data_IF_964672222207
#
_entry.id   IF_964672222207
#
_cell.length_a   1.000
_cell.length_b   1.000
_cell.length_c   1.000
_cell.angle_alpha   90.00
_cell.angle_beta   90.00
_cell.angle_gamma   90.00
#
_symmetry.space_group_name_H-M   'P 1'
#
loop_
_entity.id
_entity.type
_entity.pdbx_description
1 polymer ?
#
# COMPACT_ATOMS: atom_id res chain seq x y z
N UNK A 1 -3.10 9.36 -64.18
CA UNK A 1 -3.10 11.16 -63.76
C UNK A 1 -1.63 11.36 -63.23
N UNK A 2 -0.97 12.07 -63.75
CA UNK A 2 0.44 12.33 -63.38
C UNK A 2 1.16 13.35 -62.60
N UNK A 3 2.04 12.73 -62.18
CA UNK A 3 3.31 13.52 -61.54
C UNK A 3 3.95 15.04 -60.97
N UNK A 4 4.45 14.89 -59.61
CA UNK A 4 5.30 15.96 -58.95
C UNK A 4 5.41 16.39 -57.94
N UNK A 5 6.25 15.69 -56.93
CA UNK A 5 7.57 16.01 -56.58
C UNK A 5 8.14 17.39 -55.78
N UNK A 6 9.18 17.44 -55.00
CA UNK A 6 9.61 18.28 -54.57
C UNK A 6 9.29 18.60 -53.00
N UNK A 7 10.06 18.88 -52.18
CA UNK A 7 11.69 19.09 -51.63
C UNK A 7 11.55 19.92 -50.53
N UNK A 8 12.01 19.62 -49.43
CA UNK A 8 12.74 20.29 -49.11
C UNK A 8 13.14 19.99 -47.35
N UNK A 9 14.57 19.51 -47.28
CA UNK A 9 15.62 18.86 -45.97
C UNK A 9 16.13 20.39 -45.99
N UNK A 10 16.52 20.98 -44.56
CA UNK A 10 18.23 22.06 -44.54
C UNK A 10 17.69 22.88 -42.81
N UNK A 11 18.38 22.65 -42.14
CA UNK A 11 19.77 22.84 -41.50
C UNK A 11 19.96 23.43 -40.01
N UNK A 12 21.45 22.58 -39.79
CA UNK A 12 22.45 23.69 -39.01
C UNK A 12 22.26 23.52 -37.80
N UNK A 13 22.42 23.27 -36.27
CA UNK A 13 24.55 23.18 -36.22
C UNK A 13 25.29 24.30 -35.87
N UNK A 14 25.25 24.33 -34.64
CA UNK A 14 26.77 24.89 -33.99
C UNK A 14 26.81 24.77 -32.57
N UNK A 15 27.56 23.63 -32.16
CA UNK A 15 29.38 24.20 -32.14
C UNK A 15 29.83 25.21 -30.81
N UNK A 16 30.59 24.68 -30.25
CA UNK A 16 31.59 25.61 -28.90
C UNK A 16 31.66 24.98 -27.51
N UNK A 17 32.83 23.59 -27.25
CA UNK A 17 33.85 23.86 -27.11
C UNK A 17 34.46 24.82 -26.32
N UNK A 18 35.30 24.62 -25.47
CA UNK A 18 36.34 25.07 -24.27
C UNK A 18 37.06 24.33 -23.06
N UNK A 19 38.33 24.05 -23.14
CA UNK A 19 39.02 23.34 -22.76
C UNK A 19 39.98 24.02 -22.03
N UNK A 20 40.80 23.55 -21.12
CA UNK A 20 42.12 23.80 -20.83
C UNK A 20 42.44 25.25 -19.32
N UNK A 21 43.33 24.71 -18.31
CA UNK A 21 43.68 24.14 -17.90
C UNK A 21 44.52 24.36 -16.46
N UNK A 22 44.71 22.78 -15.62
CA UNK A 22 46.13 22.99 -14.86
C UNK A 22 46.78 24.45 -13.72
N UNK A 23 46.90 24.16 -12.68
CA UNK A 23 48.21 24.68 -12.42
C UNK A 23 48.27 23.46 -10.54
N UNK A 24 49.51 22.83 -10.75
CA UNK A 24 50.19 22.05 -9.70
C UNK A 24 50.94 22.92 -8.27
N UNK A 25 50.94 23.17 -7.40
CA UNK A 25 52.01 23.26 -6.50
C UNK A 25 51.65 22.20 -5.34
N UNK A 26 53.19 22.21 -5.38
CA UNK A 26 53.25 20.40 -4.24
C UNK A 26 53.87 21.16 -2.75
N UNK A 27 53.93 20.47 -1.69
CA UNK A 27 54.85 20.27 -0.67
C UNK A 27 54.15 21.42 0.48
N UNK A 28 54.16 20.76 1.54
CA UNK A 28 54.81 19.85 2.67
C UNK A 28 53.74 19.92 3.88
N UNK A 29 53.49 19.16 4.52
CA UNK A 29 52.95 18.08 5.84
C UNK A 29 52.43 18.73 6.66
N UNK A 30 51.35 18.91 6.74
CA UNK A 30 50.79 18.16 9.03
C UNK A 30 49.29 18.14 8.38
N UNK A 31 48.77 17.66 9.50
CA UNK A 31 47.10 16.58 9.05
C UNK A 31 46.34 17.86 9.75
N UNK A 32 45.71 17.75 8.73
CA UNK A 32 44.21 18.38 8.37
C UNK A 32 42.90 17.60 8.94
N UNK A 33 42.76 18.13 10.04
CA UNK A 33 40.93 17.86 10.41
C UNK A 33 40.16 18.34 8.81
N UNK A 34 39.43 17.56 8.46
CA UNK A 34 38.27 18.10 7.77
C UNK A 34 37.68 18.99 8.36
N UNK A 35 36.93 20.06 7.42
CA UNK A 35 36.37 21.36 8.52
C UNK A 35 34.25 20.59 7.88
N UNK A 36 34.33 19.66 7.53
CA UNK A 36 33.16 19.30 7.40
C UNK A 36 32.03 18.92 8.39
N UNK A 37 33.08 18.24 9.73
CA UNK A 37 32.19 17.79 10.80
C UNK A 37 31.15 19.31 11.52
N UNK A 38 32.29 20.01 11.33
CA UNK A 38 31.54 21.54 12.44
C UNK A 38 30.76 22.16 11.94
N UNK A 39 30.20 22.38 10.91
CA UNK A 39 28.87 22.94 10.15
C UNK A 39 27.96 22.50 10.42
N UNK A 40 27.62 20.74 10.34
CA UNK A 40 26.59 19.78 10.69
C UNK A 40 25.79 20.04 12.11
N UNK A 41 27.24 20.40 12.55
CA UNK A 41 26.78 20.81 14.70
C UNK A 41 25.83 21.65 15.02
N UNK A 42 26.47 22.61 14.29
CA UNK A 42 25.57 24.30 14.27
C UNK A 42 24.73 24.40 14.40
N UNK A 43 24.09 23.53 12.93
CA UNK A 43 22.78 23.45 12.32
C UNK A 43 22.20 22.77 13.10
N UNK A 44 22.39 21.41 14.18
CA UNK A 44 21.06 20.76 15.01
C UNK A 44 20.77 21.50 16.28
N UNK A 45 21.72 22.23 17.17
CA UNK A 45 21.63 23.10 18.31
C UNK A 45 20.52 24.63 18.07
N UNK A 46 20.85 24.74 16.44
CA UNK A 46 19.82 26.02 15.89
C UNK A 46 18.46 25.75 15.67
N UNK A 47 18.16 24.19 15.15
CA UNK A 47 17.24 23.63 15.03
C UNK A 47 16.48 22.89 16.38
N UNK A 48 17.06 22.73 17.10
CA UNK A 48 16.16 22.20 18.58
C UNK A 48 16.16 23.76 19.31
N UNK A 49 16.88 24.92 18.97
CA UNK A 49 16.45 26.29 19.92
C UNK A 49 15.06 26.66 19.05
N UNK A 50 14.96 25.99 17.78
CA UNK A 50 13.71 26.80 17.03
C UNK A 50 12.11 26.19 17.44
N UNK A 51 12.28 25.04 18.04
CA UNK A 51 11.45 24.24 18.29
C UNK A 51 10.94 23.90 19.96
N UNK A 52 12.08 24.67 20.50
CA UNK A 52 11.57 24.77 21.73
C UNK A 52 10.56 25.70 22.59
N UNK A 53 9.23 24.77 22.52
CA UNK A 53 8.07 24.68 22.99
C UNK A 53 6.66 24.27 22.11
N UNK A 54 6.85 24.17 21.02
CA UNK A 54 6.34 23.24 20.26
C UNK A 54 5.86 21.92 21.10
N UNK A 55 4.76 21.33 21.75
CA UNK A 55 4.32 19.93 21.83
C UNK A 55 4.96 19.01 21.28
N UNK A 56 6.19 18.78 21.02
CA UNK A 56 6.39 16.85 20.80
C UNK A 56 4.99 16.43 20.54
N UNK A 57 4.20 16.53 18.71
CA UNK A 57 3.24 15.44 18.68
C UNK A 57 3.90 14.61 18.15
N UNK A 58 4.20 13.35 19.39
CA UNK A 58 4.54 11.94 19.30
C UNK A 58 4.19 11.50 17.87
N UNK A 59 4.65 11.43 16.95
CA UNK A 59 4.59 11.10 15.56
C UNK A 59 3.79 9.75 15.13
N UNK A 60 3.11 8.99 16.84
CA UNK A 60 2.56 7.77 16.33
C UNK A 60 2.26 7.70 17.85
N UNK A 61 0.64 7.01 17.94
CA UNK A 61 0.35 6.48 18.80
C UNK A 61 0.53 6.09 19.94
N UNK A 62 0.72 5.95 21.00
CA UNK A 62 1.96 5.25 22.00
C UNK A 62 1.46 3.82 21.98
N UNK A 63 0.08 3.26 21.47
CA UNK A 63 0.10 1.86 21.07
C UNK A 63 0.25 0.96 19.60
N UNK A 64 0.65 2.27 19.10
CA UNK A 64 1.26 1.37 17.67
C UNK A 64 2.41 1.04 18.13
N UNK A 65 3.03 -0.22 17.58
CA UNK A 65 4.48 -0.88 17.30
C UNK A 65 5.08 0.25 16.47
N UNK A 66 6.22 0.24 16.87
CA UNK A 66 7.25 0.95 15.81
C UNK A 66 7.80 0.02 15.13
N UNK A 67 8.44 0.60 13.97
CA UNK A 67 9.18 -0.36 13.26
C UNK A 67 10.36 -1.38 13.41
N UNK A 68 11.04 -0.88 14.70
CA UNK A 68 11.68 -1.36 15.16
C UNK A 68 11.36 -2.47 15.78
N UNK A 69 10.45 -1.89 16.74
CA UNK A 69 9.48 -3.57 17.80
C UNK A 69 8.77 -4.25 17.00
N UNK A 70 8.75 -4.40 15.50
CA UNK A 70 7.92 -5.14 14.51
C UNK A 70 8.61 -5.80 14.04
N UNK A 71 10.07 -5.40 13.48
CA UNK A 71 11.22 -6.01 12.86
C UNK A 71 12.18 -6.49 14.17
N UNK A 72 12.48 -6.47 15.19
CA UNK A 72 12.71 -7.19 16.29
C UNK A 72 12.00 -8.46 16.70
N UNK A 73 10.87 -8.80 16.15
CA UNK A 73 10.46 -9.99 16.75
C UNK A 73 10.29 -11.38 15.52
N UNK A 74 11.16 -10.42 14.18
CA UNK A 74 11.70 -11.40 13.11
C UNK A 74 12.94 -11.58 13.10
N UNK A 75 13.63 -11.67 13.94
CA UNK A 75 14.91 -11.58 13.52
C UNK A 75 15.29 -12.81 13.29
N UNK A 76 14.93 -14.22 13.47
CA UNK A 76 14.91 -15.84 13.02
C UNK A 76 14.20 -15.45 11.26
N UNK A 77 15.52 -15.29 10.59
CA UNK A 77 15.31 -15.83 9.11
C UNK A 77 14.57 -14.84 7.96
N UNK A 78 15.40 -13.27 8.07
CA UNK A 78 15.35 -13.22 6.77
C UNK A 78 15.86 -13.64 5.72
N UNK A 79 15.65 -14.13 4.16
CA UNK A 79 16.01 -14.94 3.54
C UNK A 79 17.28 -14.90 3.17
N UNK A 80 18.04 -15.83 3.19
CA UNK A 80 19.31 -15.99 2.67
C UNK A 80 19.09 -15.43 0.81
N UNK A 81 20.25 -14.53 0.59
CA UNK A 81 20.17 -15.06 -1.20
C UNK A 81 20.95 -15.91 -1.84
N UNK A 82 19.64 -16.82 -2.54
CA UNK A 82 20.18 -17.31 -3.45
C UNK A 82 20.04 -17.13 -5.08
N UNK A 83 20.82 -17.63 -6.01
CA UNK A 83 20.96 -16.98 -7.17
C UNK A 83 19.36 -17.81 -8.23
N UNK A 84 18.59 -18.20 -7.21
CA UNK A 84 17.48 -18.71 -7.59
C UNK A 84 15.97 -18.49 -6.99
N UNK A 85 16.43 -17.46 -5.88
CA UNK A 85 15.61 -16.73 -4.74
C UNK A 85 14.81 -15.53 -5.29
N UNK A 86 16.14 -14.91 -5.22
CA UNK A 86 16.00 -13.46 -5.74
C UNK A 86 16.32 -12.34 -4.49
N UNK A 87 16.16 -11.31 -4.95
CA UNK A 87 16.97 -10.76 -3.26
C UNK A 87 16.08 -10.13 -2.19
N UNK A 88 16.30 -10.06 -0.97
CA UNK A 88 15.89 -10.34 -0.41
C UNK A 88 14.52 -9.38 0.31
N UNK A 89 13.79 -8.28 -0.28
CA UNK A 89 13.64 -7.22 -0.06
C UNK A 89 12.09 -7.03 0.46
N UNK A 90 11.10 -8.12 -0.18
CA UNK A 90 9.77 -7.67 0.04
C UNK A 90 9.78 -7.93 1.30
N UNK A 91 8.77 -6.93 1.87
CA UNK A 91 8.36 -6.56 3.32
C UNK A 91 7.12 -7.51 3.47
N UNK A 92 6.87 -7.75 5.02
CA UNK A 92 5.57 -8.37 5.17
C UNK A 92 4.26 -7.47 4.72
N UNK A 93 4.33 -6.70 4.80
CA UNK A 93 3.42 -6.10 4.34
C UNK A 93 3.74 -4.85 2.80
N UNK A 94 2.72 -4.78 2.27
CA UNK A 94 3.04 -3.88 1.36
C UNK A 94 1.60 -3.34 0.59
N UNK A 95 1.58 -2.26 0.17
CA UNK A 95 0.31 -0.96 0.08
C UNK A 95 0.19 -0.23 -1.53
N UNK A 96 -0.66 -0.60 -2.32
CA UNK A 96 -0.95 -0.26 -3.28
C UNK A 96 -0.49 1.46 -3.41
N UNK A 97 0.01 2.16 -4.43
CA UNK A 97 0.35 3.09 -4.54
C UNK A 97 -0.13 4.45 -5.74
N UNK A 98 -0.51 3.55 -6.59
CA UNK A 98 -0.86 4.12 -7.82
C UNK A 98 -2.03 5.61 -8.17
N UNK A 99 -2.55 5.94 -8.90
CA UNK A 99 -3.18 7.33 -8.79
C UNK A 99 -3.87 7.15 -8.15
N UNK A 100 -3.51 8.84 -7.48
CA UNK A 100 -4.59 9.34 -6.66
C UNK A 100 -4.22 9.36 -5.58
N UNK A 101 -3.96 7.97 -4.80
CA UNK A 101 -3.53 7.51 -3.36
C UNK A 101 -3.11 7.71 -2.80
N UNK A 102 -1.50 8.76 -3.72
CA UNK A 102 -0.56 9.15 -2.46
C UNK A 102 -1.09 10.77 -2.07
N UNK A 103 -2.39 11.49 -2.72
CA UNK A 103 -2.67 12.77 -2.77
C UNK A 103 -3.82 12.52 -1.66
N UNK A 104 -4.64 10.97 -1.49
CA UNK A 104 -5.08 11.38 -0.73
C UNK A 104 -4.95 11.41 0.84
N UNK A 105 -6.03 12.01 1.39
CA UNK A 105 -6.22 11.72 3.12
C UNK A 105 -6.25 10.26 3.50
N UNK A 106 -7.30 9.33 3.12
CA UNK A 106 -7.30 8.17 3.29
C UNK A 106 -6.31 7.26 3.37
N UNK A 107 -5.33 7.18 2.09
CA UNK A 107 -4.58 6.57 1.79
C UNK A 107 -3.24 6.91 2.74
N UNK A 108 -3.26 8.31 3.35
CA UNK A 108 -1.95 9.01 3.58
C UNK A 108 -2.19 8.09 5.56
N UNK A 109 -3.67 7.63 6.02
CA UNK A 109 -3.64 7.57 6.91
C UNK A 109 -3.45 5.70 7.18
N UNK A 110 -4.09 4.98 6.28
CA UNK A 110 -3.84 4.03 5.84
C UNK A 110 -2.44 3.50 5.96
N UNK A 111 -1.33 4.11 5.36
CA UNK A 111 -0.12 4.18 5.71
C UNK A 111 0.84 4.31 6.58
N UNK A 112 0.12 5.33 7.45
CA UNK A 112 0.68 5.58 8.76
C UNK A 112 0.07 4.48 9.87
N UNK A 113 -1.18 3.77 9.74
CA UNK A 113 -1.43 2.75 10.51
C UNK A 113 -0.71 1.66 10.22
N UNK A 114 -0.31 1.10 8.90
CA UNK A 114 0.73 0.38 8.59
C UNK A 114 1.75 0.36 8.74
N UNK A 115 2.22 1.85 9.19
CA UNK A 115 3.59 2.00 9.35
C UNK A 115 4.01 1.83 8.80
N UNK A 116 4.14 2.30 7.54
CA UNK A 116 5.28 2.01 5.65
C UNK A 116 5.71 3.68 5.79
N UNK A 117 7.20 3.84 5.50
CA UNK A 117 7.77 4.60 5.48
C UNK A 117 7.35 5.60 4.29
N UNK A 118 7.91 7.18 4.15
CA UNK A 118 7.90 7.52 3.12
C UNK A 118 9.44 7.65 2.36
N UNK A 119 9.99 7.62 1.63
CA UNK A 119 11.31 7.42 0.76
C UNK A 119 10.87 9.10 0.19
N UNK A 120 12.06 9.88 0.83
CA UNK A 120 11.72 11.06 0.25
C UNK A 120 10.84 11.96 0.11
N UNK A 121 9.53 11.71 0.97
CA UNK A 121 8.21 12.13 1.02
C UNK A 121 7.35 11.61 -0.04
N UNK A 122 8.09 10.59 -0.98
CA UNK A 122 7.23 10.36 -1.98
C UNK A 122 7.16 8.49 -1.49
N UNK A 123 5.94 7.88 -1.84
CA UNK A 123 5.38 6.42 -2.31
C UNK A 123 6.01 5.98 -2.97
N UNK A 124 7.30 5.40 -2.90
CA UNK A 124 8.19 4.70 -3.44
C UNK A 124 9.12 3.44 -2.56
N UNK A 125 9.46 2.52 -3.23
CA UNK A 125 10.36 1.05 -2.65
C UNK A 125 9.71 0.38 -2.45
N UNK A 126 10.22 -1.03 -1.44
CA UNK A 126 9.68 -2.07 -1.53
C UNK A 126 8.55 -2.06 -0.58
N UNK A 127 8.27 -1.04 -0.55
CA UNK A 127 6.80 -1.15 0.73
C UNK A 127 5.74 -0.73 -0.09
N UNK A 128 5.78 -0.15 -1.09
CA UNK A 128 4.84 0.11 -2.19
C UNK A 128 4.88 -0.62 -3.36
N UNK A 129 3.22 -0.55 -4.46
CA UNK A 129 3.24 -1.04 -5.53
C UNK A 129 2.83 -0.23 -6.09
N UNK A 130 2.91 0.33 -7.78
CA UNK A 130 2.44 1.37 -8.32
C UNK A 130 1.60 0.53 -9.17
N UNK A 131 1.88 -0.74 -9.47
CA UNK A 131 1.69 -1.75 -11.26
C UNK A 131 1.88 -2.68 -10.86
N UNK A 132 0.18 -3.50 -10.94
CA UNK A 132 1.34 -5.32 -10.88
C UNK A 132 1.45 -5.96 -12.06
N UNK A 133 1.93 -5.12 -13.33
CA UNK A 133 2.73 -6.08 -14.19
C UNK A 133 4.00 -5.86 -13.93
N UNK A 134 4.98 -5.15 -13.33
CA UNK A 134 5.65 -4.62 -13.13
C UNK A 134 6.75 -5.93 -12.37
N UNK A 135 8.34 -5.48 -12.01
CA UNK A 135 9.18 -6.84 -11.89
C UNK A 135 8.86 -7.09 -10.40
N UNK A 136 8.26 -5.87 -9.96
CA UNK A 136 8.23 -6.06 -8.30
C UNK A 136 7.03 -6.42 -8.16
N UNK A 137 5.87 -7.09 -8.85
CA UNK A 137 4.89 -7.70 -8.41
C UNK A 137 5.22 -9.03 -8.75
N UNK A 138 6.24 -9.81 -9.91
CA UNK A 138 6.70 -11.07 -9.45
C UNK A 138 7.76 -11.51 -8.95
N UNK A 139 8.08 -10.36 -7.82
CA UNK A 139 8.37 -10.84 -6.46
C UNK A 139 7.49 -10.58 -5.86
N UNK A 140 6.32 -9.91 -5.49
CA UNK A 140 5.63 -9.87 -4.39
C UNK A 140 4.98 -11.14 -4.59
N UNK A 141 4.12 -11.37 -5.45
CA UNK A 141 3.62 -13.27 -6.36
C UNK A 141 4.58 -14.34 -5.19
N UNK A 142 5.92 -14.60 -4.89
CA UNK A 142 6.53 -15.36 -4.24
C UNK A 142 6.81 -15.22 -2.97
N UNK A 143 5.86 -14.51 -2.06
CA UNK A 143 6.05 -13.94 -1.03
C UNK A 143 5.19 -14.93 0.23
N UNK A 144 5.20 -15.57 1.27
CA UNK A 144 4.38 -15.86 1.64
C UNK A 144 4.54 -14.93 3.38
N UNK A 145 2.79 -15.22 3.82
CA UNK A 145 2.49 -15.23 5.24
C UNK A 145 2.58 -13.69 5.19
N UNK A 146 2.16 -13.09 3.98
CA UNK A 146 2.38 -11.38 3.24
C UNK A 146 1.42 -10.51 3.09
N UNK A 147 0.93 -9.22 4.11
CA UNK A 147 -0.19 -8.72 3.50
C UNK A 147 -0.10 -7.84 1.98
N UNK A 148 -1.19 -7.13 0.96
CA UNK A 148 -1.31 -6.41 0.35
C UNK A 148 -2.32 -5.12 0.56
N UNK A 149 -2.52 -4.29 0.61
CA UNK A 149 -3.50 -3.35 0.99
C UNK A 149 -3.75 -3.03 0.06
N UNK A 150 -4.69 -2.85 -1.12
CA UNK A 150 -5.43 -1.73 -1.77
C UNK A 150 -6.20 -0.53 -1.13
N UNK A 151 -5.43 0.55 -0.91
CA UNK A 151 -6.70 1.70 -0.41
C UNK A 151 -7.70 2.36 -1.01
N UNK A 152 -8.49 3.16 -0.61
CA UNK A 152 -9.60 3.75 -1.00
C UNK A 152 -8.99 4.20 -1.99
N UNK A 153 -9.62 3.53 -3.46
CA UNK A 153 -9.59 4.44 -4.85
C UNK A 153 -10.35 5.52 -4.79
N UNK A 154 -10.18 6.16 -5.75
CA UNK A 154 -11.23 7.78 -6.46
C UNK A 154 -11.87 6.22 -7.55
N UNK A 155 -12.90 7.13 -7.45
CA UNK A 155 -13.78 6.57 -8.40
C UNK A 155 -13.29 6.81 -9.88
N UNK A 156 -12.80 8.48 -10.67
CA UNK A 156 -11.54 8.42 -11.47
C UNK A 156 -10.43 7.59 -11.71
N UNK A 157 -9.93 7.06 -10.53
CA UNK A 157 -8.46 6.30 -11.11
C UNK A 157 -8.50 4.67 -10.26
N UNK A 158 -9.66 4.18 -11.02
CA UNK A 158 -9.33 2.70 -10.32
C UNK A 158 -8.76 1.73 -11.65
N UNK A 159 -7.72 0.94 -10.76
CA UNK A 159 -6.55 0.16 -12.02
C UNK A 159 -7.64 -0.99 -12.44
N UNK A 160 -7.50 -0.75 -13.61
CA UNK A 160 -8.42 -2.07 -14.49
C UNK A 160 -6.87 -2.69 -14.75
N UNK A 161 -6.59 -4.16 -14.46
CA UNK A 161 -5.66 -4.94 -14.33
C UNK A 161 -5.18 -5.69 -15.91
N UNK A 162 -4.34 -5.88 -16.65
CA UNK A 162 -4.28 -7.29 -17.63
C UNK A 162 -4.49 -8.20 -17.43
N UNK A 163 -5.06 -9.01 -18.34
CA UNK A 163 -4.66 -10.59 -17.66
C UNK A 163 -3.64 -11.05 -16.96
N UNK A 164 -2.28 -11.11 -17.29
CA UNK A 164 -1.00 -11.31 -16.51
C UNK A 164 -1.23 -10.89 -15.53
N UNK A 165 -1.80 -9.15 -15.21
CA UNK A 165 -1.57 -8.98 -13.77
C UNK A 165 -2.91 -9.24 -13.15
N UNK A 166 -3.67 -9.56 -13.42
CA UNK A 166 -4.61 -10.19 -12.98
C UNK A 166 -4.59 -11.99 -12.19
N UNK A 167 -3.55 -12.34 -12.93
CA UNK A 167 -3.00 -13.76 -13.28
C UNK A 167 -2.31 -14.12 -12.35
N UNK A 168 -1.27 -13.13 -11.75
CA UNK A 168 0.00 -12.88 -11.10
C UNK A 168 -1.05 -12.15 -9.49
N UNK A 169 -1.73 -11.52 -9.82
CA UNK A 169 -2.79 -10.82 -8.59
C UNK A 169 -3.33 -12.38 -7.62
N UNK A 170 -3.98 -13.27 -8.47
CA UNK A 170 -4.37 -14.17 -7.91
C UNK A 170 -3.43 -15.47 -7.56
N UNK A 171 -2.05 -15.55 -8.53
CA UNK A 171 -1.08 -16.05 -7.79
C UNK A 171 -0.71 -16.08 -6.20
N UNK A 172 -0.19 -14.64 -6.16
CA UNK A 172 -0.06 -14.05 -5.12
C UNK A 172 -0.94 -14.34 -3.94
N UNK A 173 -1.98 -14.30 -4.18
CA UNK A 173 -3.50 -14.60 -3.42
C UNK A 173 -3.40 -15.91 -2.87
N UNK A 174 -3.28 -16.89 -4.04
CA UNK A 174 -3.66 -18.26 -3.75
C UNK A 174 -2.74 -19.35 -3.50
N UNK A 175 -1.25 -19.01 -3.25
CA UNK A 175 -0.07 -20.26 -2.64
C UNK A 175 0.44 -19.60 -1.99
N UNK A 176 0.56 -18.25 -1.51
CA UNK A 176 1.01 -17.98 -0.44
C UNK A 176 0.73 -17.54 1.40
N UNK A 177 -0.66 -18.24 1.34
CA UNK A 177 -1.13 -17.62 2.54
C UNK A 177 -1.55 -16.02 2.67
N UNK A 178 -1.12 -15.18 1.44
CA UNK A 178 -1.61 -13.87 1.53
C UNK A 178 -2.70 -13.40 2.05
N UNK A 179 -2.84 -12.27 2.02
CA UNK A 179 -3.97 -11.52 2.39
C UNK A 179 -4.01 -10.25 2.08
N UNK A 180 -5.32 -10.34 0.74
CA UNK A 180 -5.24 -9.07 0.45
C UNK A 180 -6.36 -8.20 0.80
N UNK A 181 -6.17 -7.10 1.46
CA UNK A 181 -7.22 -6.19 2.11
C UNK A 181 -7.56 -5.04 1.35
N UNK A 182 -8.59 -4.62 1.09
CA UNK A 182 -9.15 -4.24 -0.17
C UNK A 182 -10.37 -2.99 1.24
N UNK A 183 -9.60 -1.90 0.92
CA UNK A 183 -10.06 -0.63 2.10
C UNK A 183 -11.31 -0.16 1.11
N UNK A 184 -12.48 0.34 1.73
CA UNK A 184 -13.91 0.66 1.47
C UNK A 184 -13.81 1.44 0.10
N UNK A 185 -14.72 2.05 -0.42
CA UNK A 185 -15.72 2.74 -1.02
C UNK A 185 -15.99 2.08 -2.50
N UNK A 186 -16.83 2.91 -3.27
CA UNK A 186 -17.25 2.31 -4.58
C UNK A 186 -16.36 1.45 -5.62
N UNK A 187 -15.36 2.69 -5.77
CA UNK A 187 -14.34 2.23 -6.50
C UNK A 187 -13.46 0.68 -6.28
N UNK A 188 -13.57 0.60 -5.14
CA UNK A 188 -12.80 -0.57 -4.11
C UNK A 188 -13.94 -2.16 -4.74
N UNK A 189 -14.94 -1.90 -4.20
CA UNK A 189 -16.07 -3.02 -4.82
C UNK A 189 -15.54 -3.11 -6.63
N UNK A 190 -15.64 -1.96 -7.27
CA UNK A 190 -15.91 -2.12 -8.66
C UNK A 190 -13.97 -2.78 -9.29
N UNK A 191 -13.17 -2.28 -8.47
CA UNK A 191 -11.45 -2.77 -8.37
C UNK A 191 -11.74 -4.69 -8.19
N UNK A 192 -12.90 -5.22 -7.31
CA UNK A 192 -12.91 -6.19 -6.88
C UNK A 192 -13.57 -7.31 -7.92
N UNK A 193 -14.74 -6.80 -8.51
CA UNK A 193 -15.40 -7.14 -9.70
C UNK A 193 -14.43 -7.24 -11.04
N UNK A 194 -13.51 -6.37 -11.15
CA UNK A 194 -13.10 -6.43 -12.55
C UNK A 194 -11.81 -7.24 -12.72
N UNK A 195 -11.28 -7.23 -11.36
CA UNK A 195 -10.02 -7.86 -11.27
C UNK A 195 -9.94 -9.23 -10.28
N UNK A 196 -10.46 -9.49 -9.48
CA UNK A 196 -10.37 -10.69 -8.86
C UNK A 196 -11.75 -12.27 -9.33
N UNK A 197 -13.01 -11.43 -9.38
CA UNK A 197 -14.03 -12.20 -9.96
C UNK A 197 -14.11 -12.82 -11.32
N UNK A 198 -14.41 -13.95 -11.20
CA UNK A 198 -14.43 -14.23 -12.95
C UNK A 198 -15.13 -13.34 -13.73
N UNK A 199 -14.98 -13.15 -15.27
CA UNK A 199 -15.90 -12.90 -15.82
C UNK A 199 -16.53 -13.14 -16.59
N UNK A 200 -16.69 -14.74 -16.43
CA UNK A 200 -17.39 -16.00 -16.66
C UNK A 200 -18.88 -16.48 -16.52
N UNK A 201 -19.53 -15.06 -16.08
CA UNK A 201 -21.06 -15.21 -15.39
C UNK A 201 -21.24 -15.71 -14.19
N UNK A 202 -20.38 -15.51 -13.22
CA UNK A 202 -20.68 -15.55 -11.81
C UNK A 202 -21.32 -14.17 -11.27
N UNK A 203 -22.20 -13.79 -10.09
CA UNK A 203 -22.57 -12.51 -9.61
C UNK A 203 -21.56 -11.71 -9.22
N UNK A 204 -21.57 -10.82 -9.86
CA UNK A 204 -20.67 -9.65 -9.11
C UNK A 204 -21.30 -9.19 -7.50
N UNK A 205 -20.32 -8.15 -7.30
CA UNK A 205 -20.54 -7.43 -5.73
C UNK A 205 -21.38 -6.37 -6.14
N UNK A 206 -22.71 -6.07 -5.58
CA UNK A 206 -24.07 -5.08 -5.76
C UNK A 206 -23.54 -4.27 -4.51
N UNK A 207 -22.94 -3.18 -4.47
CA UNK A 207 -22.89 -2.35 -3.71
C UNK A 207 -23.72 -1.46 -3.55
N UNK A 208 -24.32 -1.75 -2.01
CA UNK A 208 -25.57 -1.51 -1.30
C UNK A 208 -24.93 -0.27 0.45
N UNK A 209 -26.04 0.34 0.51
CA UNK A 209 -25.63 1.33 1.76
C UNK A 209 -26.93 0.85 2.81
N UNK A 210 -26.55 0.98 3.69
CA UNK A 210 -27.46 0.40 5.33
C UNK A 210 -26.49 1.32 6.28
N UNK A 211 -27.92 2.07 6.74
CA UNK A 211 -27.28 2.70 8.14
C UNK A 211 -26.89 1.42 9.30
N UNK A 212 -25.52 2.01 10.26
CA UNK A 212 -25.21 0.92 10.89
C UNK A 212 -25.56 1.53 12.42
N UNK A 213 -25.20 0.76 13.29
CA UNK A 213 -24.06 0.30 13.22
C UNK A 213 -24.57 -1.47 12.08
N UNK A 214 -22.85 -1.90 12.30
CA UNK A 214 -22.79 -2.86 11.83
C UNK A 214 -22.40 -4.57 12.90
N UNK A 215 -22.74 -5.29 12.61
CA UNK A 215 -23.48 -6.27 14.36
C UNK A 215 -22.25 -7.37 13.30
N UNK A 216 -21.46 -7.72 14.53
CA UNK A 216 -20.04 -9.00 14.28
C UNK A 216 -21.23 -10.12 14.28
N UNK A 217 -20.50 -10.75 13.41
CA UNK A 217 -21.26 -12.00 12.95
C UNK A 217 -20.54 -13.37 14.03
N UNK A 218 -21.11 -14.66 13.96
CA UNK A 218 -20.47 -15.47 14.55
C UNK A 218 -19.67 -16.38 13.60
N UNK A 219 -19.02 -16.37 12.36
CA UNK A 219 -18.40 -16.12 11.61
C UNK A 219 -16.70 -15.48 11.85
N UNK A 220 -16.56 -14.38 12.72
CA UNK A 220 -15.63 -13.79 13.22
C UNK A 220 -14.99 -14.35 14.48
N UNK A 221 -15.68 -15.53 14.98
CA UNK A 221 -14.55 -16.66 15.64
C UNK A 221 -14.11 -17.80 15.47
N UNK A 222 -12.75 -17.97 16.41
CA UNK A 222 -11.82 -18.35 15.32
C UNK A 222 -10.63 -17.36 14.37
N UNK A 223 -11.25 -16.40 14.47
CA UNK A 223 -10.74 -15.08 13.46
C UNK A 223 -9.63 -14.47 14.07
N UNK A 224 -9.15 -13.25 13.36
CA UNK A 224 -8.03 -12.39 14.23
C UNK A 224 -9.59 -11.37 14.41
N UNK A 225 -10.49 -11.24 13.88
CA UNK A 225 -11.66 -10.24 14.13
C UNK A 225 -12.30 -10.50 15.44
N UNK A 226 -12.44 -12.01 16.02
CA UNK A 226 -13.17 -12.33 17.26
C UNK A 226 -13.07 -11.33 17.89
N UNK A 227 -11.61 -10.44 18.23
CA UNK A 227 -11.63 -9.58 19.25
C UNK A 227 -11.47 -8.27 19.01
N UNK A 228 -12.29 -7.82 17.55
CA UNK A 228 -13.53 -6.49 17.58
C UNK A 228 -14.60 -6.27 18.18
N UNK A 229 -14.98 -5.00 18.39
CA UNK A 229 -15.94 -4.91 18.91
C UNK A 229 -17.05 -5.51 18.19
N UNK A 230 -18.12 -5.99 19.42
CA UNK A 230 -19.71 -6.77 19.05
C UNK A 230 -20.55 -5.74 17.86
N UNK A 231 -19.88 -3.94 17.42
CA UNK A 231 -20.44 -3.66 16.85
C UNK A 231 -19.65 -2.65 15.77
N UNK A 232 -19.57 -2.30 14.52
CA UNK A 232 -19.03 -1.02 13.81
C UNK A 232 -19.72 -0.11 13.45
N UNK A 233 -19.04 1.22 14.01
CA UNK A 233 -19.98 2.28 13.77
C UNK A 233 -20.19 2.45 12.08
N UNK A 234 -21.19 3.18 11.53
CA UNK A 234 -21.14 3.94 10.44
C UNK A 234 -20.91 5.59 10.84
N UNK A 235 -19.34 5.92 10.76
CA UNK A 235 -18.76 7.05 11.48
C UNK A 235 -19.22 7.76 10.07
N UNK A 236 -19.83 9.36 10.21
CA UNK A 236 -20.09 10.56 8.73
C UNK A 236 -20.82 9.31 7.86
N UNK A 237 -21.04 8.28 7.29
CA UNK A 237 -21.41 7.75 6.32
C UNK A 237 -20.32 7.32 5.51
N UNK A 238 -18.85 6.96 5.83
CA UNK A 238 -17.87 6.64 5.06
C UNK A 238 -18.10 5.09 5.38
N UNK A 239 -18.84 4.38 6.11
CA UNK A 239 -19.22 2.88 5.56
C UNK A 239 -19.89 2.64 4.69
N UNK A 240 -19.43 1.70 3.29
CA UNK A 240 -19.96 0.87 2.33
C UNK A 240 -19.56 -0.42 2.13
N UNK A 241 -20.43 -0.98 1.98
CA UNK A 241 -20.90 -2.21 2.19
C UNK A 241 -21.87 -3.06 0.39
N UNK A 242 -21.92 -4.78 0.65
CA UNK A 242 -22.03 -4.94 -0.68
C UNK A 242 -23.69 -5.65 0.01
N UNK A 243 -24.07 -6.20 -1.27
CA UNK A 243 -25.30 -6.53 -0.70
C UNK A 243 -25.39 -8.34 -0.40
N UNK A 244 -25.49 -8.98 0.83
CA UNK A 244 -25.29 -10.13 1.30
C UNK A 244 -25.37 -11.40 0.36
N UNK A 245 -26.72 -10.75 -0.51
CA UNK A 245 -27.05 -11.49 -1.71
C UNK A 245 -26.25 -12.18 -2.98
N UNK A 246 -25.20 -10.90 -3.22
CA UNK A 246 -24.13 -10.93 -4.43
C UNK A 246 -22.93 -11.19 -3.90
N UNK A 247 -22.97 -11.36 -2.77
CA UNK A 247 -21.41 -12.16 -2.47
C UNK A 247 -21.04 -13.69 -2.54
N UNK A 248 -20.52 -14.16 -3.15
CA UNK A 248 -19.80 -15.35 -3.86
C UNK A 248 -20.18 -16.47 -2.78
N UNK A 249 -20.91 -17.86 -2.90
CA UNK A 249 -21.18 -18.39 -2.04
C UNK A 249 -19.96 -19.32 -0.64
N UNK A 250 -18.77 -19.10 -1.25
CA UNK A 250 -17.72 -19.45 -0.74
C UNK A 250 -17.02 -18.57 0.70
N UNK A 251 -17.67 -17.06 0.02
CA UNK A 251 -17.15 -15.72 1.30
C UNK A 251 -17.92 -15.95 2.67
N UNK A 252 -17.53 -15.38 3.63
CA UNK A 252 -17.85 -15.06 4.79
C UNK A 252 -17.97 -13.63 5.18
N UNK A 253 -19.24 -13.34 5.77
CA UNK A 253 -19.68 -12.12 6.29
C UNK A 253 -18.93 -12.36 7.42
N UNK A 254 -18.13 -11.09 7.66
CA UNK A 254 -18.01 -11.08 9.37
C UNK A 254 -18.61 -9.66 10.16
N UNK A 255 -19.18 -8.64 9.37
CA UNK A 255 -20.14 -7.77 9.93
C UNK A 255 -21.08 -7.37 8.92
N UNK A 256 -22.35 -7.27 9.68
CA UNK A 256 -23.59 -7.05 8.69
C UNK A 256 -24.68 -6.10 8.86
N UNK A 257 -25.39 -5.50 8.25
CA UNK A 257 -26.68 -5.20 8.66
C UNK A 257 -27.84 -5.22 7.83
N UNK A 258 -29.06 -5.21 7.93
CA UNK A 258 -30.29 -5.11 7.14
C UNK A 258 -29.83 -5.58 5.46
N UNK A 259 -29.31 -6.89 5.69
CA UNK A 259 -29.13 -7.83 4.76
C UNK A 259 -27.34 -7.24 3.24
N UNK A 260 -26.38 -6.26 4.35
CA UNK A 260 -25.87 -5.50 3.77
C UNK A 260 -24.59 -6.02 4.35
N UNK A 261 -23.34 -6.51 4.03
CA UNK A 261 -21.82 -6.55 4.62
C UNK A 261 -21.16 -5.95 4.38
N UNK A 262 -20.65 -5.02 5.28
CA UNK A 262 -19.50 -3.88 5.59
C UNK A 262 -17.53 -4.96 5.76
N UNK A 263 -17.61 -6.25 5.82
CA UNK A 263 -16.20 -6.69 6.54
C UNK A 263 -16.45 -8.07 5.75
N UNK A 264 -16.10 -8.43 4.88
CA UNK A 264 -16.26 -9.81 4.24
C UNK A 264 -14.89 -10.50 4.12
N UNK A 265 -14.64 -12.00 3.76
CA UNK A 265 -13.43 -12.29 3.03
C UNK A 265 -13.82 -13.18 2.06
N UNK A 266 -13.03 -13.30 0.94
CA UNK A 266 -13.36 -14.46 -0.12
C UNK A 266 -12.12 -15.02 -0.24
N UNK A 267 -11.80 -16.57 -0.28
CA UNK A 267 -11.04 -17.41 0.10
C UNK A 267 -10.12 -17.52 -1.39
N UNK A 268 -9.09 -17.73 -1.77
CA UNK A 268 -8.26 -17.76 -2.70
C UNK A 268 -7.55 -18.88 -2.46
N UNK A 269 -7.42 -19.83 -2.75
CA UNK A 269 -6.47 -21.11 -2.41
C UNK A 269 -6.35 -21.01 -1.02
N UNK A 270 -4.62 -21.04 -0.75
CA UNK A 270 -4.01 -20.97 0.32
C UNK A 270 -4.67 -20.01 1.47
N UNK A 271 -4.49 -18.37 0.71
CA UNK A 271 -4.62 -16.97 1.29
C UNK A 271 -6.62 -16.59 1.18
N UNK A 272 -6.44 -15.08 0.58
CA UNK A 272 -8.01 -14.84 1.00
C UNK A 272 -7.74 -13.13 0.48
N UNK A 273 -8.74 -12.83 -0.19
CA UNK A 273 -9.64 -11.58 -0.14
C UNK A 273 -9.79 -10.68 0.73
N UNK A 274 -9.35 -10.13 1.70
CA UNK A 274 -10.84 -9.42 2.61
C UNK A 274 -11.27 -7.81 2.37
N UNK A 275 -12.28 -7.62 2.10
CA UNK A 275 -12.54 -6.19 2.35
C UNK A 275 -13.17 -5.32 3.36
N UNK A 276 -12.99 -4.48 3.91
CA UNK A 276 -12.83 -3.66 5.04
C UNK A 276 -13.68 -2.34 4.67
N UNK A 277 -15.11 -1.87 4.50
CA UNK A 277 -16.07 -1.06 4.09
C UNK A 277 -16.01 0.33 4.58
N UNK A 278 -14.76 0.88 5.14
CA UNK A 278 -14.25 2.06 5.39
C UNK A 278 -13.29 2.49 4.73
N UNK A 279 -13.91 3.64 4.25
CA UNK A 279 -12.88 4.86 2.86
C UNK A 279 -11.94 5.13 3.90
N UNK A 280 -11.64 5.33 5.27
CA UNK A 280 -10.70 5.91 6.01
C UNK A 280 -10.22 7.67 5.44
N UNK A 281 -11.34 8.25 5.62
CA UNK A 281 -11.15 9.47 5.36
C UNK A 281 -11.34 10.45 6.41
N UNK A 282 -11.80 10.03 7.30
CA UNK A 282 -11.40 9.95 8.87
C UNK A 282 -11.06 8.69 9.53
N UNK A 283 -10.34 9.41 11.00
CA UNK A 283 -9.66 8.45 11.52
C UNK A 283 -10.85 8.01 13.05
N UNK A 284 -11.05 6.44 12.32
CA UNK A 284 -12.16 5.62 13.29
C UNK A 284 -11.42 4.54 13.84
N UNK A 285 -11.29 4.66 15.58
CA UNK A 285 -10.59 4.02 16.26
C UNK A 285 -10.75 2.01 15.93
N UNK A 286 -12.52 2.05 15.92
CA UNK A 286 -13.15 0.28 15.93
C UNK A 286 -12.60 0.18 14.04
N UNK A 287 -12.51 1.11 12.95
CA UNK A 287 -11.95 0.87 11.36
C UNK A 287 -10.52 0.47 11.59
N UNK A 288 -9.55 1.34 12.62
CA UNK A 288 -8.35 1.37 12.05
C UNK A 288 -8.18 -0.36 13.04
N UNK A 289 -8.62 -0.66 14.35
CA UNK A 289 -8.46 -1.91 14.81
C UNK A 289 -8.88 -3.34 13.64
N UNK A 290 -10.10 -3.09 13.09
CA UNK A 290 -10.15 -4.02 11.56
C UNK A 290 -9.59 -4.06 10.69
N UNK A 291 -8.94 -2.60 10.41
CA UNK A 291 -7.69 -3.38 9.48
C UNK A 291 -6.23 -3.50 10.10
N UNK A 292 -6.05 -3.32 11.43
CA UNK A 292 -4.98 -4.03 11.85
C UNK A 292 -5.18 -5.90 11.78
N UNK A 293 -6.44 -6.01 12.92
CA UNK A 293 -7.08 -7.75 12.64
C UNK A 293 -6.90 -8.31 11.30
N UNK A 294 -7.34 -7.34 10.56
CA UNK A 294 -7.16 -7.93 8.96
C UNK A 294 -5.54 -8.53 8.56
N UNK A 295 -4.41 -7.98 8.93
CA UNK A 295 -3.20 -8.10 8.77
C UNK A 295 -2.81 -9.39 9.24
N UNK A 296 -3.35 -10.00 10.43
CA UNK A 296 -2.96 -10.96 11.40
C UNK A 296 -3.92 -12.27 10.27
N UNK A 297 -4.58 -12.11 9.55
CA UNK A 297 -4.91 -13.24 8.85
C UNK A 297 -3.50 -13.61 7.75
N UNK A 298 -2.74 -13.12 7.55
CA UNK A 298 -1.60 -13.55 6.63
C UNK A 298 -0.77 -14.30 7.29
N UNK A 299 -1.06 -14.63 8.88
CA UNK A 299 -0.11 -15.27 10.02
C UNK A 299 0.33 -16.73 9.94
#
# INVERSE_FOLDING_TARGET
>A
MPSSSKHRAMACLMLGLGAAAVTLIFRDGNGTQDPVSDTMDKNSEQFKRMFRGSVDFEDYPTWTKTVDQINEVGKVNHGVWTYYKGPPFLQRVTMYSGNDVDITRAGNLIRKVLGLPKNFGKWEGSSYIENFGTQQMRFLQSNRHSVLVIPPLSEGNRPILSDEAKARLRHYISVGHNTLIICGGPANVDFINSNLLPQDGGTLLEQAWTRGPYEKQEAAIGTPFQTLPVTLPNDMNHAHGVRLSSLPMDAVSYFETAGVSVVFGMKFGSGQALFLGFDFSLLSKPWIKTLIAGMEFAS
#
